data_IF_980815447717
#
_entry.id   IF_980815447717
#
_cell.length_a   1.000
_cell.length_b   1.000
_cell.length_c   1.000
_cell.angle_alpha   90.00
_cell.angle_beta   90.00
_cell.angle_gamma   90.00
#
_symmetry.space_group_name_H-M   'P 1'
#
loop_
_entity.id
_entity.type
_entity.pdbx_description
1 polymer ?
#
# COMPACT_ATOMS: atom_id res chain seq x y z
N UNK A 1 -38.84 -8.10 1.24
CA UNK A 1 -38.65 -8.48 1.02
C UNK A 1 -38.11 -8.33 0.39
N UNK A 2 -37.42 -8.42 0.06
CA UNK A 2 -37.44 -8.97 -0.27
C UNK A 2 -36.56 -8.17 -0.56
N UNK A 3 -36.43 -7.90 -1.12
CA UNK A 3 -35.77 -7.75 -0.89
C UNK A 3 -34.80 -7.86 -1.18
N UNK A 4 -34.96 -8.13 -0.49
CA UNK A 4 -33.93 -8.69 -0.22
C UNK A 4 -32.74 -9.63 -1.00
N UNK A 5 -33.46 -10.40 -1.80
CA UNK A 5 -32.61 -11.03 -2.64
C UNK A 5 -31.76 -10.13 -3.57
N UNK A 6 -32.30 -9.09 -4.34
CA UNK A 6 -31.36 -8.04 -5.14
C UNK A 6 -30.83 -7.35 -4.38
N UNK A 7 -30.44 -7.01 -3.97
CA UNK A 7 -29.66 -6.51 -2.75
C UNK A 7 -28.44 -7.28 -2.23
N UNK A 8 -28.35 -8.61 -2.04
CA UNK A 8 -27.28 -9.05 -1.92
C UNK A 8 -26.57 -9.95 -2.73
N UNK A 9 -27.02 -9.65 -4.12
CA UNK A 9 -26.85 -10.54 -5.42
C UNK A 9 -25.40 -9.65 -5.40
N UNK A 10 -24.27 -10.10 -6.13
CA UNK A 10 -23.05 -9.30 -6.81
C UNK A 10 -23.23 -9.71 -7.92
N UNK A 11 -23.65 -8.48 -8.95
CA UNK A 11 -23.33 -8.51 -11.08
C UNK A 11 -22.43 -8.90 -11.27
N UNK A 12 -22.13 -10.09 -11.58
CA UNK A 12 -20.58 -9.57 -12.66
C UNK A 12 -20.92 -9.25 -13.76
N UNK A 13 -20.37 -8.65 -14.64
CA UNK A 13 -20.41 -7.94 -15.97
C UNK A 13 -19.46 -8.45 -17.20
N UNK A 14 -18.23 -8.69 -16.33
CA UNK A 14 -17.25 -8.88 -17.41
C UNK A 14 -16.97 -10.32 -17.04
N UNK A 15 -17.36 -10.95 -18.42
CA UNK A 15 -17.41 -12.14 -19.36
C UNK A 15 -15.91 -12.79 -18.37
N UNK A 16 -14.81 -12.47 -18.82
CA UNK A 16 -13.49 -13.04 -18.47
C UNK A 16 -13.51 -13.54 -16.90
N UNK A 17 -14.16 -12.42 -15.61
CA UNK A 17 -13.98 -12.82 -14.77
C UNK A 17 -15.19 -13.94 -14.05
N UNK A 18 -16.28 -14.20 -14.94
CA UNK A 18 -17.47 -15.10 -14.71
C UNK A 18 -16.67 -16.37 -14.84
N UNK A 19 -15.48 -16.24 -15.92
CA UNK A 19 -15.53 -17.38 -16.55
C UNK A 19 -14.44 -18.09 -15.28
N UNK A 20 -13.57 -17.17 -15.01
CA UNK A 20 -12.36 -17.60 -14.12
C UNK A 20 -13.33 -18.18 -13.00
N UNK A 21 -13.78 -17.41 -12.22
CA UNK A 21 -15.01 -17.72 -11.00
C UNK A 21 -15.54 -19.14 -11.39
N UNK A 22 -16.19 -19.25 -12.26
CA UNK A 22 -16.29 -20.85 -12.95
C UNK A 22 -16.26 -21.86 -12.54
N UNK A 23 -14.73 -21.56 -13.33
CA UNK A 23 -13.33 -22.52 -13.38
C UNK A 23 -13.02 -22.61 -12.11
N UNK A 24 -12.84 -22.19 -11.49
CA UNK A 24 -11.85 -22.20 -10.03
C UNK A 24 -13.18 -22.84 -9.07
N UNK A 25 -14.05 -22.67 -9.14
CA UNK A 25 -15.21 -23.22 -7.93
C UNK A 25 -15.33 -24.54 -8.75
N UNK A 26 -15.40 -25.17 -10.28
CA UNK A 26 -15.52 -26.14 -10.64
C UNK A 26 -14.51 -27.36 -9.86
N UNK A 27 -13.17 -26.92 -10.41
CA UNK A 27 -11.70 -27.23 -9.45
C UNK A 27 -11.63 -27.34 -8.36
N UNK A 28 -12.30 -26.46 -7.46
CA UNK A 28 -11.97 -26.55 -5.59
C UNK A 28 -13.34 -27.32 -5.19
N UNK A 29 -14.47 -27.53 -6.23
CA UNK A 29 -15.99 -28.36 -5.37
C UNK A 29 -16.34 -27.30 -4.67
N UNK A 30 -16.63 -26.03 -5.06
CA UNK A 30 -17.45 -24.88 -4.03
C UNK A 30 -17.87 -24.45 -5.34
N UNK A 31 -18.94 -23.50 -4.52
CA UNK A 31 -20.01 -22.55 -5.17
C UNK A 31 -19.48 -21.22 -5.75
N UNK A 32 -20.06 -21.03 -6.51
CA UNK A 32 -19.49 -19.67 -7.09
C UNK A 32 -19.33 -18.27 -6.18
N UNK A 33 -19.99 -18.55 -5.49
CA UNK A 33 -21.09 -17.45 -4.74
C UNK A 33 -19.41 -17.55 -3.54
N UNK A 34 -19.58 -18.44 -3.44
CA UNK A 34 -18.28 -18.98 -2.06
C UNK A 34 -17.03 -18.51 -2.71
N UNK A 35 -16.31 -18.43 -4.30
CA UNK A 35 -15.30 -18.15 -4.60
C UNK A 35 -15.61 -16.28 -4.29
N UNK A 36 -16.33 -15.66 -4.51
CA UNK A 36 -16.51 -14.38 -4.99
C UNK A 36 -16.50 -14.10 -3.43
N UNK A 37 -16.69 -14.45 -2.64
CA UNK A 37 -16.83 -13.92 -1.63
C UNK A 37 -15.73 -14.26 -0.55
N UNK A 38 -14.60 -15.06 -1.46
CA UNK A 38 -13.76 -15.15 -0.81
C UNK A 38 -12.71 -13.74 -1.41
N UNK A 39 -12.78 -13.82 -3.02
CA UNK A 39 -12.24 -12.72 -3.17
C UNK A 39 -12.87 -11.01 -3.16
N UNK A 40 -13.65 -10.83 -2.60
CA UNK A 40 -14.03 -9.88 -2.28
C UNK A 40 -13.29 -10.06 -0.81
N UNK A 41 -13.10 -10.66 0.57
CA UNK A 41 -12.75 -10.60 1.70
C UNK A 41 -11.26 -10.30 1.13
N UNK A 42 -10.35 -10.89 0.47
CA UNK A 42 -8.91 -10.65 -0.14
C UNK A 42 -8.71 -9.05 -0.45
N UNK A 43 -9.55 -8.36 -1.43
CA UNK A 43 -10.04 -7.28 -1.78
C UNK A 43 -10.00 -6.16 -0.49
N UNK A 44 -11.38 -6.49 0.41
CA UNK A 44 -11.36 -5.71 1.54
C UNK A 44 -10.18 -5.53 2.31
N UNK A 45 -9.28 -6.56 2.84
CA UNK A 45 -8.51 -6.63 3.08
C UNK A 45 -7.22 -5.63 2.85
N UNK A 46 -7.51 -6.16 1.39
CA UNK A 46 -6.20 -5.42 0.70
C UNK A 46 -6.32 -3.50 0.84
N UNK A 47 -7.21 -3.35 0.05
CA UNK A 47 -7.98 -1.62 0.39
C UNK A 47 -7.63 -1.08 1.80
N UNK A 48 -7.74 -2.08 2.88
CA UNK A 48 -7.83 -1.50 4.14
C UNK A 48 -6.00 -1.08 4.42
N UNK A 49 -5.21 -1.99 3.93
CA UNK A 49 -3.65 -2.22 4.31
C UNK A 49 -3.61 -0.89 3.49
N UNK A 50 -4.19 -0.27 1.96
CA UNK A 50 -3.40 0.47 1.16
C UNK A 50 -3.84 1.77 1.97
N UNK A 51 -5.07 1.76 2.66
CA UNK A 51 -5.61 3.19 3.54
C UNK A 51 -4.54 3.23 4.86
N UNK A 52 -4.41 2.33 5.43
CA UNK A 52 -3.74 2.49 6.18
C UNK A 52 -2.05 3.06 6.47
N UNK A 53 -1.46 2.90 5.17
CA UNK A 53 -0.36 3.57 4.50
C UNK A 53 -0.39 4.68 4.00
N UNK A 54 -1.76 5.08 3.71
CA UNK A 54 -1.99 6.43 3.09
C UNK A 54 -2.21 7.25 4.52
N UNK A 55 -3.08 6.77 5.72
CA UNK A 55 -2.83 7.45 6.87
C UNK A 55 -1.64 7.61 7.29
N UNK A 56 -0.47 6.70 7.65
CA UNK A 56 0.51 6.85 7.94
C UNK A 56 1.77 7.81 7.43
N UNK A 57 1.46 7.55 6.23
CA UNK A 57 2.01 8.52 5.27
C UNK A 57 1.72 10.13 5.60
N UNK A 58 0.62 10.59 5.78
CA UNK A 58 -0.28 11.42 6.70
C UNK A 58 0.13 12.02 7.15
N UNK A 59 0.86 11.21 8.61
CA UNK A 59 1.20 11.63 9.51
C UNK A 59 2.59 12.34 9.63
N UNK A 60 3.38 11.96 9.01
CA UNK A 60 4.54 12.45 8.97
C UNK A 60 4.83 13.87 8.22
N UNK A 61 5.88 14.25 8.80
CA UNK A 61 6.37 15.58 8.53
C UNK A 61 6.80 15.83 6.93
N UNK A 62 6.88 16.98 6.64
CA UNK A 62 7.37 17.00 5.26
C UNK A 62 8.79 16.26 4.55
N UNK A 63 9.43 16.66 5.95
CA UNK A 63 11.03 16.19 6.02
C UNK A 63 11.02 14.89 5.97
N UNK A 64 10.05 13.74 6.75
CA UNK A 64 9.64 12.59 7.00
C UNK A 64 9.47 11.83 5.76
N UNK A 65 8.63 13.06 5.16
CA UNK A 65 8.27 12.54 3.96
C UNK A 65 9.46 12.28 3.11
N UNK A 66 10.05 13.15 3.04
CA UNK A 66 11.57 13.25 2.05
C UNK A 66 12.70 12.41 2.29
N UNK A 67 12.74 11.86 3.69
CA UNK A 67 13.55 10.64 4.26
C UNK A 67 13.17 9.18 3.42
N UNK A 68 11.45 9.16 3.54
CA UNK A 68 11.20 8.16 3.24
C UNK A 68 10.85 7.69 1.61
N UNK A 69 11.03 9.10 0.81
CA UNK A 69 10.53 8.92 -0.76
C UNK A 69 12.27 8.32 -1.03
N UNK A 70 13.29 9.08 -0.60
CA UNK A 70 14.43 8.75 -0.80
C UNK A 70 15.07 7.24 -0.43
N UNK A 71 14.66 6.92 0.92
CA UNK A 71 15.07 5.05 1.02
C UNK A 71 14.44 4.59 0.20
N UNK A 72 13.30 4.55 -0.15
CA UNK A 72 12.06 3.25 -1.32
C UNK A 72 13.05 4.37 -2.91
N UNK A 73 13.85 5.12 -2.87
CA UNK A 73 14.41 5.42 -4.05
C UNK A 73 15.38 4.67 -4.04
N UNK A 74 16.31 3.80 -3.09
CA UNK A 74 17.14 2.95 -2.76
C UNK A 74 18.84 3.70 -2.43
N UNK A 75 18.30 5.09 -1.81
CA UNK A 75 19.49 5.98 -0.79
C UNK A 75 19.70 5.88 -0.17
N UNK A 76 21.14 5.44 0.00
CA UNK A 76 21.44 5.30 2.11
C UNK A 76 21.33 6.42 2.47
N UNK A 77 21.50 5.97 4.11
CA UNK A 77 21.55 7.39 4.73
C UNK A 77 22.45 8.27 4.67
N UNK A 78 23.86 7.97 4.34
CA UNK A 78 24.84 9.04 4.29
C UNK A 78 24.14 9.96 2.80
N UNK A 79 23.70 9.32 1.85
CA UNK A 79 23.12 10.02 0.82
C UNK A 79 21.97 10.89 0.61
N UNK A 80 20.98 10.25 2.08
CA UNK A 80 19.97 10.87 2.38
C UNK A 80 20.47 12.23 3.20
N UNK A 81 21.40 12.13 3.98
CA UNK A 81 22.32 13.28 4.71
C UNK A 81 22.39 14.41 3.61
N UNK A 82 23.43 13.94 2.55
CA UNK A 82 24.09 15.25 1.52
C UNK A 82 22.62 15.51 0.94
N UNK A 83 21.98 14.74 0.31
CA UNK A 83 20.86 15.35 -0.70
C UNK A 83 20.05 16.53 0.19
N UNK A 84 19.39 15.78 1.74
CA UNK A 84 18.66 17.19 2.29
C UNK A 84 19.99 18.13 2.89
N UNK A 85 20.88 18.06 2.69
CA UNK A 85 21.82 19.14 3.60
C UNK A 85 21.64 18.93 5.31
N UNK A 86 21.14 17.34 5.74
CA UNK A 86 21.44 17.48 7.21
C UNK A 86 22.60 16.68 7.78
N UNK A 87 22.64 16.59 8.72
CA UNK A 87 23.68 15.61 9.27
C UNK A 87 23.04 14.35 9.54
N UNK A 88 24.19 13.64 9.56
CA UNK A 88 23.69 11.96 9.30
C UNK A 88 22.88 12.00 10.95
N UNK A 89 23.17 12.22 11.55
CA UNK A 89 22.48 12.08 12.92
C UNK A 89 20.95 12.91 12.81
N UNK A 90 21.10 13.16 12.28
CA UNK A 90 19.66 13.54 12.02
C UNK A 90 18.59 13.00 11.17
N UNK A 91 19.43 12.61 9.85
CA UNK A 91 18.38 11.13 9.20
C UNK A 91 18.08 9.89 10.08
N UNK A 92 19.31 9.88 11.07
CA UNK A 92 18.56 8.31 12.02
C UNK A 92 17.53 8.92 12.68
N UNK A 93 17.18 10.02 13.41
CA UNK A 93 16.39 10.69 14.72
C UNK A 93 15.06 10.32 13.80
N UNK A 94 14.97 11.05 12.18
CA UNK A 94 13.88 10.77 11.26
C UNK A 94 13.50 9.68 10.87
N UNK A 95 14.35 8.63 10.75
CA UNK A 95 14.24 7.09 10.54
C UNK A 95 13.52 6.39 12.08
N UNK A 96 14.09 6.68 13.07
CA UNK A 96 13.15 6.38 14.44
C UNK A 96 11.53 6.38 14.18
N UNK A 97 11.72 8.28 14.07
CA UNK A 97 9.89 8.06 13.92
C UNK A 97 9.34 7.77 12.91
N UNK A 98 9.64 7.96 11.87
CA UNK A 98 9.02 6.94 10.76
C UNK A 98 8.88 5.85 10.83
N UNK A 99 9.92 4.92 11.56
CA UNK A 99 9.45 3.64 11.98
C UNK A 99 8.59 2.97 12.84
N UNK A 100 8.71 4.30 13.73
CA UNK A 100 7.56 4.05 15.31
C UNK A 100 6.13 4.62 14.34
N UNK A 101 6.62 5.58 13.53
CA UNK A 101 4.80 5.64 12.71
C UNK A 101 4.39 4.52 11.89
N UNK A 102 5.11 4.08 11.42
CA UNK A 102 4.68 3.07 10.47
C UNK A 102 4.64 1.72 10.84
N UNK A 103 5.34 1.41 12.31
CA UNK A 103 5.30 0.51 13.23
C UNK A 103 6.02 -0.86 12.37
N UNK A 104 7.34 -0.39 11.61
CA UNK A 104 7.94 -1.13 10.75
C UNK A 104 9.44 -1.37 11.37
N UNK A 105 10.39 -1.64 11.56
CA UNK A 105 11.54 -1.86 12.10
C UNK A 105 12.99 -1.57 11.20
N UNK A 106 12.79 -1.80 10.11
CA UNK A 106 13.68 -1.58 8.97
C UNK A 106 14.04 -0.77 7.71
N UNK A 107 14.24 -0.47 6.75
CA UNK A 107 14.54 0.61 5.75
C UNK A 107 13.85 -0.63 4.40
N UNK A 108 14.38 -1.94 4.78
CA UNK A 108 13.87 -2.73 3.86
C UNK A 108 12.28 -3.28 4.16
N UNK A 109 11.67 -3.32 4.93
CA UNK A 109 10.52 -3.11 5.82
C UNK A 109 9.61 -2.36 4.69
N UNK A 110 10.17 -1.17 5.40
CA UNK A 110 9.51 0.19 4.91
C UNK A 110 9.36 -0.02 3.02
N UNK A 111 10.36 -0.25 2.26
CA UNK A 111 10.65 -0.29 0.83
C UNK A 111 9.68 -1.67 0.47
N UNK A 112 9.36 -2.79 1.44
CA UNK A 112 8.49 -3.42 1.13
C UNK A 112 7.13 -3.41 1.00
N UNK A 113 6.66 -2.45 2.00
CA UNK A 113 5.25 -2.10 2.60
C UNK A 113 5.00 -0.96 1.48
N UNK A 114 5.75 0.38 0.82
CA UNK A 114 5.43 0.63 0.19
C UNK A 114 5.78 0.81 -1.59
N UNK A 115 6.41 -0.91 -2.05
CA UNK A 115 7.03 -1.04 -3.05
C UNK A 115 5.78 -0.44 -4.24
N UNK A 116 4.70 -0.13 -4.36
CA UNK A 116 4.26 -0.38 -5.42
C UNK A 116 3.60 1.48 -5.17
N UNK A 117 4.37 2.41 -4.34
CA UNK A 117 4.11 3.80 -4.18
C UNK A 117 5.44 4.37 -5.61
N UNK A 118 4.76 5.51 -6.20
CA UNK A 118 5.67 5.83 -7.31
C UNK A 118 6.48 7.06 -6.69
N UNK A 119 7.67 6.70 -5.44
CA UNK A 119 8.39 8.28 -5.09
C UNK A 119 9.35 8.52 -6.19
N UNK A 120 9.30 8.15 -7.20
CA UNK A 120 10.24 8.81 -8.43
C UNK A 120 9.10 10.03 -8.25
N UNK A 121 8.25 10.19 -9.47
CA UNK A 121 7.34 11.10 -9.25
C UNK A 121 7.07 11.97 -8.17
N UNK A 122 6.66 11.51 -7.42
CA UNK A 122 6.78 12.19 -6.05
C UNK A 122 7.48 13.24 -5.60
N UNK A 123 8.97 12.36 -5.59
CA UNK A 123 10.60 13.38 -5.63
C UNK A 123 10.28 14.59 -6.53
N UNK A 124 10.18 14.37 -7.81
CA UNK A 124 10.33 15.37 -8.88
C UNK A 124 9.03 16.21 -8.42
N UNK A 125 7.70 15.98 -7.86
CA UNK A 125 7.24 17.11 -7.81
C UNK A 125 6.95 17.65 -6.33
N UNK A 126 8.05 17.79 -5.58
CA UNK A 126 7.62 17.92 -4.57
C UNK A 126 9.43 18.87 -4.45
N UNK A 127 10.19 18.56 -5.08
CA UNK A 127 11.36 20.09 -5.74
C UNK A 127 11.31 20.94 -6.15
N UNK A 128 9.35 21.04 -6.93
CA UNK A 128 9.05 21.74 -8.22
C UNK A 128 8.36 23.21 -7.22
N UNK A 129 8.09 22.56 -6.01
CA UNK A 129 7.64 23.64 -5.19
C UNK A 129 8.51 24.45 -4.49
#
# INVERSE_FOLDING_TARGET
MKKGDGESRIFLQDEEIVAIIREVAKQQGRSEEEIITDFTKVGWDQLQQETEMVERWNSLSHREQQVVALICLGYRNYQIAETLVIAPETVKTHLQNIFAKFNLRSSKELRLALKEWDFAKWWEQDQQV
#
